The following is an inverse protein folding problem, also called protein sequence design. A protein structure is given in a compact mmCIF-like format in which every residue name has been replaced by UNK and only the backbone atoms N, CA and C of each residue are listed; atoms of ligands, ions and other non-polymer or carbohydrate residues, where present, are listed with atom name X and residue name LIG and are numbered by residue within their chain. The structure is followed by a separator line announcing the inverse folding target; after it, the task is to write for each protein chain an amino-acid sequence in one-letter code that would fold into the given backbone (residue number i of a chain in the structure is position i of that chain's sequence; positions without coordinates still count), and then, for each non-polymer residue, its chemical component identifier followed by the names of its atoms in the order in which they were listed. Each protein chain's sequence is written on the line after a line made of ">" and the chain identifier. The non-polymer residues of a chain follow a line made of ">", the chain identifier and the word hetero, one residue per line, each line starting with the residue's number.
data_IF_545083416214
#
_entry.id   IF_545083416214
#
_cell.length_a   1.000
_cell.length_b   1.000
_cell.length_c   1.000
_cell.angle_alpha   90.00
_cell.angle_beta   90.00
_cell.angle_gamma   90.00
#
_symmetry.space_group_name_H-M   'P 1'
#
loop_
_entity.id
_entity.type
_entity.pdbx_description
1 polymer ?
#
# COMPACT_ATOMS: atom_id res chain seq x y z
N UNK A 1 13.61 29.93 15.28
CA UNK A 1 12.45 28.67 13.81
C UNK A 1 12.66 27.30 14.81
N UNK A 2 11.70 26.57 14.99
CA UNK A 2 11.86 25.40 15.34
C UNK A 2 12.57 24.43 14.33
N UNK A 3 13.71 23.84 14.78
CA UNK A 3 14.91 22.54 14.09
C UNK A 3 13.58 22.10 12.83
N UNK A 4 13.83 22.08 12.32
CA UNK A 4 13.75 20.98 10.94
C UNK A 4 13.20 19.57 11.42
N UNK A 5 12.01 18.81 11.42
CA UNK A 5 12.15 17.44 10.91
C UNK A 5 12.96 16.31 10.17
N UNK A 6 13.22 15.10 10.75
CA UNK A 6 14.24 14.69 9.83
C UNK A 6 13.62 14.70 8.21
N UNK A 7 11.92 14.39 8.11
CA UNK A 7 11.43 14.31 7.10
C UNK A 7 11.60 15.47 5.90
N UNK A 8 11.85 16.36 6.75
CA UNK A 8 11.58 18.37 6.30
C UNK A 8 13.09 18.13 5.65
N UNK A 9 14.03 17.91 6.41
CA UNK A 9 15.74 17.99 5.31
C UNK A 9 15.59 16.77 4.74
N UNK A 10 15.18 15.63 4.87
CA UNK A 10 15.06 14.73 3.53
C UNK A 10 14.71 14.92 2.31
N UNK A 11 13.54 15.60 2.17
CA UNK A 11 12.76 16.06 1.76
C UNK A 11 13.55 17.28 0.87
N UNK A 12 13.63 18.42 1.42
CA UNK A 12 14.86 19.74 1.16
C UNK A 12 16.31 18.78 0.28
N UNK A 13 16.35 17.92 0.71
CA UNK A 13 18.05 17.26 0.49
C UNK A 13 17.89 16.54 -0.89
N UNK A 14 16.54 15.75 -1.06
CA UNK A 14 15.93 15.40 -2.23
C UNK A 14 15.35 16.16 -3.48
N UNK A 15 14.87 17.51 -3.16
CA UNK A 15 14.91 18.14 -4.27
C UNK A 15 16.23 19.28 -4.69
N UNK A 16 17.08 18.77 -3.88
CA UNK A 16 18.22 19.91 -3.94
C UNK A 16 19.26 18.63 -5.26
N UNK A 17 18.92 17.45 -4.76
CA UNK A 17 19.38 16.63 -5.71
C UNK A 17 18.83 15.72 -6.92
N UNK A 18 17.41 16.04 -6.79
CA UNK A 18 17.02 15.97 -8.22
C UNK A 18 17.05 17.29 -9.15
N UNK A 19 17.38 18.61 -8.67
CA UNK A 19 17.66 19.32 -9.43
C UNK A 19 19.78 19.45 -9.80
N UNK A 20 20.43 19.01 -9.40
CA UNK A 20 21.69 18.56 -9.33
C UNK A 20 21.86 17.71 -10.47
N UNK A 21 21.38 16.78 -10.41
CA UNK A 21 20.71 15.73 -11.20
C UNK A 21 20.25 15.90 -12.19
N UNK A 22 19.73 16.76 -12.86
CA UNK A 22 19.15 17.15 -13.32
C UNK A 22 17.81 16.60 -14.34
N UNK A 23 17.16 15.57 -13.46
CA UNK A 23 16.06 14.49 -13.53
C UNK A 23 14.99 14.77 -14.35
N UNK A 24 14.67 14.51 -15.48
CA UNK A 24 13.87 14.97 -16.42
C UNK A 24 12.47 14.86 -15.92
N UNK A 25 12.02 13.95 -14.89
CA UNK A 25 10.87 13.57 -14.52
C UNK A 25 11.15 13.17 -12.90
N UNK A 26 10.49 13.81 -12.02
CA UNK A 26 10.66 13.33 -10.39
C UNK A 26 9.35 12.82 -9.47
N UNK A 27 9.32 11.37 -9.66
CA UNK A 27 7.82 10.73 -8.61
C UNK A 27 8.20 11.14 -7.16
N UNK A 28 7.04 11.44 -6.27
CA UNK A 28 7.16 12.50 -5.01
C UNK A 28 6.85 11.65 -4.58
N UNK A 29 6.33 10.80 -3.24
CA UNK A 29 5.35 9.96 -2.60
C UNK A 29 5.14 11.04 -1.86
N UNK A 30 3.18 11.14 -1.49
CA UNK A 30 3.83 11.87 0.02
C UNK A 30 3.69 11.16 1.19
N UNK A 31 4.42 11.93 2.50
CA UNK A 31 4.66 11.08 3.35
C UNK A 31 3.74 11.29 4.20
N UNK A 32 2.58 12.28 4.57
CA UNK A 32 1.59 11.60 5.34
C UNK A 32 0.62 12.45 4.73
N UNK A 33 -0.67 12.65 4.60
CA UNK A 33 -2.05 13.13 4.14
C UNK A 33 -1.89 13.87 2.95
N UNK A 34 -1.06 14.99 2.92
CA UNK A 34 -0.59 15.64 1.43
C UNK A 34 -0.39 17.38 1.62
N UNK A 35 -1.91 18.51 2.30
CA UNK A 35 -1.97 19.58 2.58
C UNK A 35 -0.78 20.74 3.36
N UNK A 36 -0.15 19.62 4.40
CA UNK A 36 0.55 20.19 5.14
C UNK A 36 1.75 18.77 4.88
N UNK A 37 2.11 18.14 3.94
CA UNK A 37 2.95 17.02 3.71
C UNK A 37 4.19 18.40 3.41
N UNK A 38 5.86 17.92 3.87
CA UNK A 38 6.91 18.30 3.27
C UNK A 38 7.14 18.68 2.39
N UNK A 39 6.54 17.66 1.12
CA UNK A 39 7.10 17.57 -0.27
C UNK A 39 5.60 18.40 -1.17
N UNK A 40 4.94 19.06 -0.31
CA UNK A 40 3.75 19.77 -0.86
C UNK A 40 4.20 21.20 -1.31
N UNK A 41 5.21 21.37 -1.02
CA UNK A 41 6.21 22.59 -1.45
C UNK A 41 6.28 23.17 -2.60
N UNK A 42 6.10 22.14 -3.79
CA UNK A 42 6.51 22.25 -5.16
C UNK A 42 5.06 23.24 -5.40
N UNK A 43 5.14 24.04 -6.31
CA UNK A 43 4.27 24.59 -6.50
C UNK A 43 3.53 24.40 -7.62
N UNK A 44 3.88 23.52 -8.32
CA UNK A 44 3.65 22.98 -9.85
C UNK A 44 3.71 21.57 -10.03
N UNK A 45 2.61 20.52 -10.25
CA UNK A 45 3.36 19.42 -10.14
C UNK A 45 3.03 18.83 -11.56
N UNK A 46 3.46 17.98 -12.61
CA UNK A 46 2.98 17.46 -13.68
C UNK A 46 1.46 16.62 -13.57
N UNK A 47 1.17 16.02 -12.28
CA UNK A 47 0.31 15.34 -12.43
C UNK A 47 0.27 15.02 -11.15
N UNK A 48 -1.13 15.53 -10.19
CA UNK A 48 -1.24 15.38 -8.85
C UNK A 48 -1.80 13.67 -8.58
N UNK A 49 -1.77 12.83 -7.91
CA UNK A 49 -1.96 11.27 -8.77
C UNK A 49 -2.65 11.06 -6.45
N UNK A 50 -4.00 10.68 -7.42
CA UNK A 50 -4.50 10.51 -5.99
C UNK A 50 -5.45 8.91 -5.88
N UNK A 51 -4.45 8.04 -5.34
CA UNK A 51 -5.17 6.62 -5.27
C UNK A 51 -6.29 6.03 -4.20
N UNK A 52 -6.28 4.95 -4.32
CA UNK A 52 -8.01 4.98 -3.30
C UNK A 52 -7.50 5.22 -1.42
N UNK A 53 -8.22 5.91 -1.64
CA UNK A 53 -8.42 6.54 -0.11
C UNK A 53 -9.40 5.25 0.65
N UNK A 54 -8.77 5.22 2.06
CA UNK A 54 -9.36 4.36 3.07
C UNK A 54 -9.05 5.00 4.44
N UNK A 55 -9.47 4.76 5.23
CA UNK A 55 -9.40 5.00 7.14
C UNK A 55 -8.05 4.43 7.60
N UNK A 56 -7.01 5.56 7.42
CA UNK A 56 -5.85 5.40 7.85
C UNK A 56 -5.13 6.58 8.36
N UNK A 57 -4.15 6.66 9.30
CA UNK A 57 -3.49 7.53 10.07
C UNK A 57 -4.99 8.36 10.99
N UNK A 58 -5.54 7.70 11.49
CA UNK A 58 -6.92 8.67 12.16
C UNK A 58 -6.52 9.57 12.76
N UNK A 59 -5.51 9.09 13.65
CA UNK A 59 -5.20 10.31 14.80
C UNK A 59 -4.35 11.92 14.04
N UNK A 60 -4.06 11.50 12.57
CA UNK A 60 -3.67 12.68 12.56
C UNK A 60 -4.25 13.15 11.38
N UNK A 61 -4.89 12.61 10.44
CA UNK A 61 -5.84 12.92 8.67
C UNK A 61 -7.34 13.19 9.35
N UNK A 62 -7.58 12.79 10.70
CA UNK A 62 -9.33 12.69 10.65
C UNK A 62 -9.59 11.62 10.62
N UNK A 63 -11.40 11.44 11.58
CA UNK A 63 -11.50 10.75 11.88
C UNK A 63 -13.07 10.00 11.13
N UNK A 64 -12.94 10.46 9.79
CA UNK A 64 -13.93 10.24 8.99
C UNK A 64 -13.01 9.90 7.58
N UNK A 65 -13.64 9.50 6.15
CA UNK A 65 -12.93 9.62 5.04
C UNK A 65 -12.81 10.76 4.34
N UNK A 66 -14.07 11.73 4.28
CA UNK A 66 -14.12 13.32 3.85
C UNK A 66 -12.80 14.08 4.48
N UNK A 67 -12.38 13.97 5.96
CA UNK A 67 -11.47 14.67 6.35
C UNK A 67 -10.46 14.27 6.09
N UNK A 68 -9.78 12.72 6.11
CA UNK A 68 -8.99 12.33 5.15
C UNK A 68 -8.10 12.56 3.90
N UNK A 69 -9.57 12.82 2.86
CA UNK A 69 -9.38 13.12 1.28
C UNK A 69 -9.14 14.50 1.62
N UNK A 70 -9.89 15.61 2.15
CA UNK A 70 -9.30 16.60 1.99
C UNK A 70 -8.09 17.02 2.62
N UNK A 71 -7.42 16.66 3.56
CA UNK A 71 -5.73 16.12 3.64
C UNK A 71 -5.42 15.67 2.36
N UNK A 72 -5.90 14.59 1.76
CA UNK A 72 -5.00 13.97 0.65
C UNK A 72 -5.07 14.96 -0.68
N UNK A 73 -6.39 15.76 -0.95
CA UNK A 73 -6.53 16.35 -2.01
C UNK A 73 -5.56 17.72 -2.08
N UNK A 74 -5.34 17.81 -0.48
CA UNK A 74 -4.24 19.10 -0.62
C UNK A 74 -3.42 18.97 -1.70
N UNK A 75 -2.50 17.87 -2.05
CA UNK A 75 -2.05 18.20 -3.20
C UNK A 75 -2.08 18.47 -4.71
N UNK A 76 -3.18 18.51 -5.24
CA UNK A 76 -3.99 19.36 -5.76
C UNK A 76 -3.35 21.08 -6.16
N UNK A 77 -2.91 20.75 -7.32
CA UNK A 77 -2.00 22.56 -7.76
C UNK A 77 -3.27 23.33 -8.75
N UNK A 78 -3.23 24.83 -8.35
CA UNK A 78 -4.04 25.36 -9.11
C UNK A 78 -3.92 25.16 -10.99
N UNK A 79 -4.99 24.94 -11.94
CA UNK A 79 -4.90 24.77 -12.72
C UNK A 79 -4.21 23.17 -13.39
N UNK A 80 -3.84 22.31 -12.37
CA UNK A 80 -3.18 21.05 -12.43
C UNK A 80 -4.15 20.51 -13.20
N UNK A 81 -3.62 19.22 -13.46
CA UNK A 81 -3.58 17.75 -13.61
C UNK A 81 -3.62 16.75 -12.37
N UNK A 82 -5.22 15.88 -12.21
CA UNK A 82 -5.29 15.32 -11.11
C UNK A 82 -5.60 14.00 -11.84
N UNK A 83 -4.87 12.86 -11.54
CA UNK A 83 -5.71 11.86 -11.71
C UNK A 83 -5.58 11.14 -10.50
N UNK A 84 -6.83 10.39 -9.96
CA UNK A 84 -7.49 9.48 -9.09
C UNK A 84 -7.96 8.11 -9.39
N UNK A 85 -7.84 7.33 -8.57
CA UNK A 85 -8.66 5.74 -8.43
C UNK A 85 -9.45 5.90 -8.12
N UNK A 86 -10.79 4.95 -8.42
CA UNK A 86 -12.36 4.75 -8.00
C UNK A 86 -12.03 4.90 -6.44
N UNK A 87 -13.00 5.85 -6.22
CA UNK A 87 -13.10 6.28 -4.94
C UNK A 87 -14.55 6.21 -4.30
N UNK A 88 -14.82 5.95 -3.00
CA UNK A 88 -16.36 6.03 -2.59
C UNK A 88 -16.65 7.50 -2.52
N UNK A 89 -18.07 7.94 -2.80
CA UNK A 89 -18.70 9.00 -3.50
C UNK A 89 -18.80 10.33 -2.28
N UNK A 90 -18.25 10.04 -0.83
CA UNK A 90 -18.14 11.34 -0.32
C UNK A 90 -16.48 11.64 -0.76
N UNK A 91 -15.59 11.06 -0.69
CA UNK A 91 -14.38 10.90 -0.97
C UNK A 91 -14.18 11.64 -2.37
N UNK A 92 -14.66 11.03 -3.77
CA UNK A 92 -14.84 11.79 -4.61
C UNK A 92 -15.57 13.40 -4.81
N UNK A 93 -16.59 13.37 -3.90
CA UNK A 93 -17.21 14.77 -3.85
C UNK A 93 -15.99 15.75 -3.31
N UNK A 94 -15.16 15.17 -2.38
CA UNK A 94 -13.90 16.05 -1.50
C UNK A 94 -12.95 16.48 -3.00
N UNK A 95 -12.72 15.63 -3.50
CA UNK A 95 -11.29 15.39 -4.46
C UNK A 95 -12.13 16.50 -5.37
N UNK A 96 -13.19 16.61 -6.06
CA UNK A 96 -14.10 17.69 -7.02
C UNK A 96 -14.11 18.56 -6.83
N UNK A 97 -14.65 19.32 -5.18
CA UNK A 97 -14.80 20.72 -4.96
C UNK A 97 -13.28 21.14 -4.46
N UNK A 98 -12.34 20.30 -4.55
CA UNK A 98 -11.07 20.70 -4.53
C UNK A 98 -10.24 20.95 -5.81
N UNK A 99 -10.64 20.10 -6.94
CA UNK A 99 -10.59 20.77 -8.14
C UNK A 99 -11.20 21.61 -8.78
N UNK A 100 -12.59 22.03 -8.43
CA UNK A 100 -13.24 22.84 -8.82
C UNK A 100 -12.54 24.12 -8.09
N UNK A 101 -12.08 24.68 -6.80
CA UNK A 101 -11.57 25.57 -6.35
C UNK A 101 -10.33 25.95 -7.10
N UNK A 102 -9.49 24.91 -7.26
CA UNK A 102 -8.26 24.87 -8.19
C UNK A 102 -8.50 25.36 -9.60
N UNK A 103 -9.71 25.19 -10.28
CA UNK A 103 -9.63 25.24 -11.50
C UNK A 103 -8.39 24.13 -11.99
N UNK A 104 -8.75 22.75 -11.48
CA UNK A 104 -7.93 21.59 -12.27
C UNK A 104 -8.65 20.50 -12.84
N UNK A 105 -8.26 20.49 -13.62
CA UNK A 105 -8.43 18.82 -14.55
C UNK A 105 -8.61 17.67 -13.98
N UNK A 106 -9.67 17.19 -13.68
CA UNK A 106 -9.90 16.11 -12.83
C UNK A 106 -10.42 14.77 -13.68
N UNK A 107 -9.29 13.47 -13.87
CA UNK A 107 -9.22 12.12 -14.59
C UNK A 107 -9.66 10.91 -13.45
N UNK A 108 -11.20 10.77 -13.90
CA UNK A 108 -10.84 8.95 -13.03
C UNK A 108 -10.50 8.20 -13.48
N UNK A 109 -9.37 7.23 -12.99
CA UNK A 109 -9.31 6.06 -13.17
C UNK A 109 -10.00 4.54 -12.67
N UNK A 110 -10.98 4.84 -12.82
CA UNK A 110 -11.78 4.14 -12.41
C UNK A 110 -12.18 2.52 -13.21
N UNK A 111 -11.94 2.40 -13.70
CA UNK A 111 -11.49 0.46 -14.54
C UNK A 111 -10.12 0.32 -14.07
N UNK A 112 -10.07 -1.16 -14.57
CA UNK A 112 -8.65 -1.76 -14.07
C UNK A 112 -7.69 -1.91 -15.62
N UNK A 113 -6.64 -1.92 -15.27
CA UNK A 113 -6.36 -2.17 -16.82
C UNK A 113 -6.19 -3.09 -17.42
N UNK A 114 -6.56 -3.11 -18.69
CA UNK A 114 -6.61 -4.70 -19.35
C UNK A 114 -5.28 -4.61 -20.13
N UNK A 115 -4.28 -4.36 -19.47
CA UNK A 115 -2.64 -4.59 -19.80
C UNK A 115 -2.41 -5.98 -18.88
N UNK A 116 -0.98 -6.46 -19.11
CA UNK A 116 -0.78 -7.49 -18.45
C UNK A 116 -0.02 -7.10 -17.03
N UNK A 117 0.00 -7.24 -16.26
CA UNK A 117 0.66 -6.21 -15.29
C UNK A 117 1.64 -7.90 -14.59
N UNK A 118 2.76 -7.20 -13.77
CA UNK A 118 3.90 -8.48 -13.13
C UNK A 118 3.44 -8.64 -11.64
N UNK A 119 2.58 -7.64 -11.35
CA UNK A 119 2.13 -7.68 -10.02
C UNK A 119 1.12 -8.45 -9.69
N UNK A 120 1.23 -9.44 -8.68
CA UNK A 120 -0.18 -10.35 -7.99
C UNK A 120 -1.32 -9.51 -7.27
N UNK A 121 -2.33 -9.85 -7.18
CA UNK A 121 -3.23 -9.17 -6.54
C UNK A 121 -3.92 -8.33 -7.25
N UNK A 122 -5.44 -8.40 -7.11
CA UNK A 122 -6.88 -7.45 -8.07
C UNK A 122 -6.51 -6.22 -7.54
N UNK A 123 -6.04 -5.48 -6.57
CA UNK A 123 -5.69 -3.80 -6.28
C UNK A 123 -5.06 -3.45 -7.22
N UNK A 124 -3.80 -4.43 -7.95
CA UNK A 124 -2.92 -4.02 -9.19
C UNK A 124 -2.65 -3.48 -10.14
N UNK A 125 -4.39 -4.65 -10.25
CA UNK A 125 -5.03 -3.51 -11.55
C UNK A 125 -5.61 -2.67 -11.53
N UNK A 126 -6.15 -2.16 -10.50
CA UNK A 126 -6.34 -0.70 -10.16
C UNK A 126 -5.65 0.39 -10.12
N UNK A 127 -4.55 -0.12 -8.84
CA UNK A 127 -3.05 0.84 -9.52
C UNK A 127 -2.62 0.89 -10.79
N UNK A 128 -2.43 0.13 -11.64
CA UNK A 128 -1.77 -0.32 -12.76
C UNK A 128 -2.70 0.58 -13.69
N UNK A 129 -3.96 1.18 -13.75
CA UNK A 129 -5.01 1.71 -14.44
C UNK A 129 -4.37 2.94 -14.40
N UNK A 130 -4.36 3.56 -12.54
CA UNK A 130 -3.75 5.21 -12.20
C UNK A 130 -2.69 5.17 -13.18
N UNK A 131 -2.03 4.29 -13.00
CA UNK A 131 -0.61 4.43 -13.31
C UNK A 131 0.14 4.66 -14.90
N UNK A 132 -1.33 3.86 -15.70
CA UNK A 132 -1.22 4.02 -17.08
C UNK A 132 -1.82 4.93 -17.53
N UNK A 133 -2.94 5.29 -16.53
CA UNK A 133 -3.62 7.29 -17.00
C UNK A 133 -2.60 8.17 -16.76
N UNK A 134 -2.10 7.96 -16.34
CA UNK A 134 -0.77 9.06 -15.28
C UNK A 134 0.95 9.42 -16.33
N UNK A 135 0.63 8.12 -17.21
CA UNK A 135 1.93 8.37 -17.95
C UNK A 135 1.40 8.81 -19.32
N UNK A 136 0.18 8.39 -19.77
CA UNK A 136 -0.29 8.71 -20.95
C UNK A 136 -0.23 10.80 -21.35
N UNK A 137 0.05 11.05 -19.98
CA UNK A 137 0.35 12.84 -20.33
C UNK A 137 1.81 12.95 -19.78
N UNK A 138 2.46 12.47 -19.80
CA UNK A 138 3.74 12.42 -20.13
C UNK A 138 4.36 12.45 -20.76
N UNK A 139 5.20 13.56 -21.73
CA UNK A 139 5.41 13.69 -23.12
C UNK A 139 6.65 12.63 -23.10
N UNK A 140 6.82 12.06 -24.50
CA UNK A 140 6.99 11.14 -24.87
C UNK A 140 7.35 9.72 -24.53
N UNK A 141 6.34 9.46 -23.59
CA UNK A 141 5.89 8.17 -23.28
C UNK A 141 4.67 7.81 -23.78
N UNK A 142 5.32 6.25 -24.95
CA UNK A 142 4.58 5.73 -25.62
C UNK A 142 3.62 4.66 -25.20
N UNK A 143 2.59 3.87 -25.47
CA UNK A 143 1.70 2.67 -25.30
C UNK A 143 2.52 1.76 -24.77
N UNK A 144 3.58 1.75 -26.17
CA UNK A 144 4.71 0.22 -26.13
C UNK A 144 5.25 0.62 -24.33
N UNK A 145 5.94 1.74 -24.05
CA UNK A 145 6.34 1.90 -22.36
C UNK A 145 5.68 1.79 -21.30
N UNK A 146 4.37 2.15 -21.63
CA UNK A 146 3.53 1.78 -21.05
C UNK A 146 3.53 0.24 -20.39
N UNK A 147 3.30 -0.37 -21.39
CA UNK A 147 2.88 -1.92 -21.31
C UNK A 147 3.81 -2.74 -20.91
N UNK A 148 5.54 -2.24 -21.23
CA UNK A 148 6.55 -2.77 -20.72
C UNK A 148 7.36 -1.92 -19.17
N UNK A 149 6.77 -0.84 -19.11
CA UNK A 149 6.76 -0.98 -17.62
C UNK A 149 6.09 -1.89 -16.77
N UNK A 150 4.75 -2.01 -17.11
CA UNK A 150 3.46 -2.49 -16.35
C UNK A 150 4.05 -4.10 -15.94
N UNK A 151 4.76 -4.28 -17.43
CA UNK A 151 5.01 -5.92 -17.29
C UNK A 151 6.95 -6.30 -16.55
N UNK A 152 6.89 -5.82 -16.22
CA UNK A 152 8.44 -5.48 -15.67
C UNK A 152 8.24 -4.77 -14.36
N UNK A 153 7.39 -4.04 -14.17
CA UNK A 153 7.25 -3.91 -12.47
C UNK A 153 7.87 -4.63 -11.30
N UNK A 154 8.53 -4.30 -10.14
CA UNK A 154 8.53 -5.00 -9.45
C UNK A 154 8.14 -4.14 -8.28
N UNK A 155 7.88 -4.61 -7.09
CA UNK A 155 7.36 -4.48 -5.98
C UNK A 155 7.18 -5.23 -4.52
N UNK A 156 8.83 -5.24 -3.85
CA UNK A 156 8.43 -6.28 -2.88
C UNK A 156 7.44 -6.02 -1.76
N UNK A 157 7.04 -7.49 -1.21
CA UNK A 157 6.16 -7.16 -0.30
C UNK A 157 4.63 -7.08 -0.14
N UNK A 158 4.37 -6.93 -1.76
CA UNK A 158 2.93 -6.53 -2.19
C UNK A 158 2.08 -7.98 -2.87
N UNK A 159 1.82 -9.13 -1.85
CA UNK A 159 0.82 -10.43 -2.68
C UNK A 159 2.64 -10.88 -3.29
N UNK A 160 4.02 -10.46 -2.85
CA UNK A 160 4.75 -11.53 -3.76
C UNK A 160 5.32 -12.38 -3.27
N UNK A 161 5.48 -13.65 -4.03
CA UNK A 161 5.69 -14.75 -4.46
C UNK A 161 7.19 -14.78 -4.62
N UNK A 162 7.76 -15.49 -3.58
CA UNK A 162 8.96 -15.35 -3.20
C UNK A 162 9.68 -17.05 -3.29
N UNK A 163 8.89 -17.72 -3.44
CA UNK A 163 9.18 -19.27 -2.88
C UNK A 163 8.41 -20.02 -3.88
N UNK A 164 8.20 -21.09 -4.77
CA UNK A 164 7.72 -21.61 -5.39
C UNK A 164 7.14 -23.20 -4.03
N UNK A 165 8.52 -23.54 -3.44
CA UNK A 165 8.35 -24.82 -2.70
C UNK A 165 8.74 -24.73 -1.33
N UNK A 166 7.98 -24.59 -0.48
CA UNK A 166 6.74 -24.45 0.02
C UNK A 166 6.56 -22.62 -1.06
N UNK A 167 5.19 -22.87 -1.72
CA UNK A 167 4.82 -21.10 -2.05
C UNK A 167 4.55 -20.62 -0.72
N UNK A 168 5.75 -19.75 -1.04
CA UNK A 168 5.88 -18.54 0.09
C UNK A 168 5.66 -17.01 -0.53
N UNK A 169 4.46 -16.57 0.19
CA UNK A 169 3.88 -14.96 -0.32
C UNK A 169 4.07 -14.18 1.11
N UNK A 170 4.68 -13.22 0.57
CA UNK A 170 4.26 -12.03 1.19
C UNK A 170 3.53 -10.46 1.08
N UNK A 171 3.15 -10.24 2.00
CA UNK A 171 2.54 -8.64 1.66
C UNK A 171 2.66 -7.84 3.01
N UNK A 172 1.95 -7.06 2.75
CA UNK A 172 2.34 -5.67 3.93
C UNK A 172 1.09 -4.98 4.60
N UNK A 173 -0.10 -5.60 4.04
CA UNK A 173 -1.28 -5.37 4.97
C UNK A 173 -1.10 -5.54 6.16
N UNK A 174 -1.38 -3.72 6.56
CA UNK A 174 -1.47 -3.58 7.80
C UNK A 174 -2.88 -2.75 8.49
N UNK A 175 -3.59 -2.41 7.68
CA UNK A 175 -5.05 -1.55 8.07
C UNK A 175 -5.87 -2.30 7.24
N UNK A 176 -6.99 -2.04 7.43
CA UNK A 176 -8.50 -2.90 7.46
C UNK A 176 -8.52 -2.98 6.04
N UNK A 177 -8.57 -2.09 5.32
CA UNK A 177 -8.94 -2.16 3.25
C UNK A 177 -7.27 -2.59 2.75
N UNK A 178 -6.39 -2.58 3.33
CA UNK A 178 -4.78 -3.79 3.26
C UNK A 178 -5.13 -5.38 2.98
N UNK A 179 -6.35 -5.56 4.71
CA UNK A 179 -6.49 -7.07 5.33
C UNK A 179 -7.67 -7.23 4.15
N UNK A 180 -8.56 -6.30 3.71
CA UNK A 180 -9.73 -7.16 2.68
C UNK A 180 -9.24 -7.16 1.20
N UNK A 181 -8.33 -6.27 0.81
CA UNK A 181 -7.57 -6.51 -0.03
C UNK A 181 -6.57 -7.77 -0.60
N UNK A 182 -5.93 -8.06 0.79
CA UNK A 182 -5.24 -9.37 0.68
C UNK A 182 -6.58 -10.84 0.98
N UNK A 183 -7.18 -10.28 1.20
CA UNK A 183 -8.97 -11.28 1.69
C UNK A 183 -8.97 -11.99 0.26
N UNK A 184 -9.51 -10.77 -0.43
CA UNK A 184 -9.61 -10.63 -1.96
C UNK A 184 -8.61 -11.66 -3.11
N UNK A 185 -7.84 -11.23 -2.85
CA UNK A 185 -6.34 -11.72 -3.29
C UNK A 185 -6.09 -13.67 -3.11
N UNK A 186 -6.28 -13.65 -1.55
CA UNK A 186 -6.02 -15.15 -1.22
C UNK A 186 -7.07 -15.65 -1.78
N UNK A 187 -8.41 -15.17 -1.36
CA UNK A 187 -9.74 -15.84 -1.80
C UNK A 187 -9.96 -16.38 -3.57
N UNK A 188 -9.38 -15.78 -4.29
CA UNK A 188 -9.06 -15.94 -5.96
C UNK A 188 -8.04 -16.02 -6.17
N UNK A 189 -6.83 -16.16 -5.69
CA UNK A 189 -5.57 -17.39 -5.79
C UNK A 189 -5.81 -18.64 -5.43
N UNK A 190 -6.23 -18.44 -4.32
CA UNK A 190 -5.77 -19.60 -3.29
C UNK A 190 -7.07 -20.22 -2.50
N UNK A 191 -7.97 -19.49 -2.92
CA UNK A 191 -9.42 -20.53 -2.39
C UNK A 191 -10.03 -21.69 -1.62
N UNK A 192 -9.30 -22.54 -2.52
CA UNK A 192 -9.11 -24.03 -2.18
C UNK A 192 -8.05 -24.46 -1.27
N UNK A 193 -7.23 -23.86 -1.19
CA UNK A 193 -5.36 -23.99 -0.71
C UNK A 193 -5.55 -24.33 0.65
N UNK A 194 -5.24 -24.93 1.60
CA UNK A 194 -4.32 -24.82 3.20
C UNK A 194 -3.54 -23.85 3.17
N UNK A 195 -4.10 -22.96 3.79
CA UNK A 195 -3.37 -21.41 3.76
C UNK A 195 -2.35 -21.80 5.31
N UNK A 196 -0.88 -21.55 5.89
CA UNK A 196 -0.48 -21.29 6.94
C UNK A 196 -0.13 -20.10 6.90
N UNK A 197 -0.43 -18.97 7.51
CA UNK A 197 -0.88 -17.49 8.27
C UNK A 197 0.55 -17.33 9.11
N UNK A 198 1.51 -16.54 8.43
CA UNK A 198 2.71 -16.29 10.21
C UNK A 198 2.37 -14.45 9.22
N UNK A 199 2.09 -13.92 10.92
CA UNK A 199 1.83 -12.91 10.99
C UNK A 199 2.18 -12.02 12.15
N UNK A 200 2.14 -10.83 11.82
CA UNK A 200 2.56 -9.70 13.00
C UNK A 200 1.89 -8.38 12.17
N UNK A 201 1.85 -7.46 13.75
CA UNK A 201 1.14 -5.84 13.53
C UNK A 201 1.30 -5.12 14.51
N UNK A 202 1.26 -4.07 14.50
CA UNK A 202 1.88 -2.49 15.40
C UNK A 202 0.48 -2.36 16.31
N UNK A 203 0.43 -2.30 17.79
CA UNK A 203 -0.19 -2.25 18.57
C UNK A 203 -1.05 -0.78 18.16
N UNK A 204 -0.50 0.19 17.65
CA UNK A 204 -1.42 1.86 16.94
C UNK A 204 -2.31 0.96 15.84
N UNK A 205 -1.94 0.01 15.33
CA UNK A 205 -3.10 -0.74 14.38
C UNK A 205 -4.47 -1.46 14.26
N UNK A 206 -5.51 -1.36 13.74
CA UNK A 206 -6.93 -1.81 14.10
C UNK A 206 -6.66 -3.57 13.94
N UNK A 207 -5.78 -3.60 14.90
CA UNK A 207 -5.43 -5.44 14.62
C UNK A 207 -6.74 -6.74 15.07
N UNK A 208 -7.80 -6.20 15.52
CA UNK A 208 -8.85 -6.50 15.79
C UNK A 208 -9.46 -6.90 14.69
N UNK A 209 -9.83 -6.16 14.19
CA UNK A 209 -10.19 -5.77 12.62
C UNK A 209 -9.79 -6.82 11.56
N UNK A 210 -8.35 -6.36 11.39
CA UNK A 210 -7.73 -6.85 10.79
C UNK A 210 -7.41 -8.46 11.01
N UNK A 211 -7.60 -8.91 12.57
CA UNK A 211 -7.71 -10.86 12.65
C UNK A 211 -9.02 -11.13 12.24
N UNK A 212 -10.21 -10.28 12.46
CA UNK A 212 -11.22 -10.84 11.71
C UNK A 212 -11.37 -10.71 10.43
N UNK A 213 -11.25 -10.24 9.90
CA UNK A 213 -11.19 -10.27 8.07
C UNK A 213 -10.24 -11.69 7.56
N UNK A 214 -8.92 -11.42 8.37
CA UNK A 214 -7.80 -12.47 7.72
C UNK A 214 -7.77 -13.77 8.80
N UNK A 215 -8.19 -13.88 9.79
CA UNK A 215 -7.87 -15.23 10.42
C UNK A 215 -8.66 -16.53 9.71
N UNK A 216 -9.80 -16.32 9.32
CA UNK A 216 -10.45 -17.29 8.75
C UNK A 216 -10.32 -18.06 7.71
N UNK A 217 -9.24 -16.83 7.18
CA UNK A 217 -8.36 -18.01 5.86
C UNK A 217 -7.42 -18.52 5.77
N UNK A 218 -7.02 -19.07 6.87
CA UNK A 218 -5.77 -19.93 7.16
C UNK A 218 -6.31 -21.30 7.99
N UNK A 219 -5.73 -22.71 7.42
CA UNK A 219 -5.93 -23.36 8.24
C UNK A 219 -4.98 -23.52 10.14
N UNK A 220 -3.77 -23.01 9.76
CA UNK A 220 -3.18 -22.42 10.97
C UNK A 220 -2.61 -20.92 10.92
N UNK A 221 -2.48 -20.67 11.60
CA UNK A 221 -2.14 -19.49 12.00
C UNK A 221 -0.24 -19.08 13.50
N UNK A 222 0.64 -18.49 12.71
CA UNK A 222 1.57 -18.42 13.90
C UNK A 222 1.60 -16.59 14.23
N UNK A 223 1.69 -16.13 14.75
CA UNK A 223 1.80 -14.63 15.70
C UNK A 223 2.95 -14.47 15.97
N UNK A 224 3.82 -13.29 15.56
CA UNK A 224 4.99 -13.23 15.68
C UNK A 224 5.20 -11.72 16.46
N UNK A 225 6.02 -11.47 17.16
CA UNK A 225 6.03 -9.73 17.50
C UNK A 225 7.54 -9.39 16.59
N UNK A 226 6.95 -8.54 15.75
CA UNK A 226 7.67 -7.66 14.40
C UNK A 226 8.93 -6.95 15.64
N UNK A 227 10.10 -7.08 14.80
CA UNK A 227 11.44 -6.26 15.20
C UNK A 227 11.06 -4.83 15.28
N UNK A 228 10.35 -4.22 16.31
CA UNK A 228 10.03 -2.55 16.46
C UNK A 228 9.57 -2.06 17.64
N UNK A 229 9.38 -1.22 18.07
CA UNK A 229 9.14 -0.32 19.41
C UNK A 229 7.56 -0.25 19.35
N UNK A 230 6.96 -0.25 18.54
CA UNK A 230 5.51 -0.18 18.19
C UNK A 230 4.45 -1.40 18.11
N UNK A 231 5.65 -2.69 18.26
CA UNK A 231 5.23 -3.90 17.62
C UNK A 231 4.25 -4.74 19.04
N UNK A 232 3.11 -5.34 18.55
CA UNK A 232 2.12 -5.74 19.16
C UNK A 232 2.55 -7.32 19.74
N UNK A 233 2.72 -7.56 21.18
CA UNK A 233 3.07 -8.79 21.43
C UNK A 233 1.95 -9.86 20.36
N UNK A 234 2.88 -11.19 20.19
CA UNK A 234 2.47 -12.60 19.56
C UNK A 234 1.55 -12.74 20.26
N UNK A 235 1.20 -12.88 22.05
CA UNK A 235 0.70 -13.43 22.56
C UNK A 235 -1.04 -12.76 22.57
N UNK A 236 -0.75 -11.17 22.52
CA UNK A 236 -2.14 -10.48 22.79
C UNK A 236 -2.49 -11.14 21.12
N UNK A 237 -2.26 -10.60 20.16
CA UNK A 237 -2.77 -11.10 18.73
C UNK A 237 -2.81 -12.49 18.88
N UNK A 238 -2.34 -13.56 18.69
CA UNK A 238 -2.87 -14.29 19.31
C UNK A 238 -4.08 -14.91 19.89
N UNK A 239 -4.30 -13.92 21.04
CA UNK A 239 -5.26 -14.00 21.85
C UNK A 239 -6.46 -13.16 20.78
N UNK A 240 -6.24 -12.36 20.43
CA UNK A 240 -7.37 -11.40 19.80
C UNK A 240 -7.56 -12.39 18.52
N UNK A 241 -7.16 -12.84 17.35
CA UNK A 241 -6.84 -14.18 16.21
C UNK A 241 -7.85 -15.31 16.93
N UNK A 242 -7.41 -15.88 18.02
CA UNK A 242 -8.32 -16.76 18.47
C UNK A 242 -9.96 -16.93 18.69
N UNK A 243 -10.64 -15.89 18.76
CA UNK A 243 -11.98 -15.07 18.63
C UNK A 243 -12.27 -15.74 17.11
N UNK A 244 -11.80 -15.73 16.53
CA UNK A 244 -11.57 -16.34 14.25
C UNK A 244 -11.17 -17.66 14.32
N UNK A 245 -10.38 -18.02 14.80
CA UNK A 245 -9.95 -19.20 14.43
C UNK A 245 -8.56 -19.73 15.76
N UNK A 246 -9.19 -20.57 15.76
CA UNK A 246 -8.96 -21.55 17.01
C UNK A 246 -7.44 -22.44 17.05
N UNK A 247 -7.25 -22.33 15.29
CA UNK A 247 -5.81 -23.07 15.29
C UNK A 247 -4.62 -21.78 15.22
N UNK A 248 -4.52 -20.92 16.21
CA UNK A 248 -3.12 -20.66 16.28
C UNK A 248 -2.22 -20.40 17.50
N UNK A 249 -1.49 -19.92 17.37
CA UNK A 249 0.08 -20.58 18.22
C UNK A 249 1.07 -18.98 18.22
N UNK A 250 1.33 -18.23 19.04
CA UNK A 250 1.76 -17.54 19.62
C UNK A 250 3.46 -18.30 19.46
N UNK A 251 4.51 -18.08 18.73
CA UNK A 251 5.90 -18.35 18.30
C UNK A 251 6.89 -17.20 18.70
N UNK A 252 8.57 -17.36 18.46
CA UNK A 252 9.16 -16.61 17.87
C UNK A 252 9.27 -16.42 17.01
N UNK A 253 10.10 -15.62 15.71
CA UNK A 253 10.68 -15.81 14.46
C UNK A 253 11.07 -16.67 14.06
N UNK A 254 12.46 -17.00 14.56
CA UNK A 254 13.31 -18.14 14.64
C UNK A 254 12.42 -19.48 14.65
N UNK A 255 11.55 -19.87 15.51
CA UNK A 255 10.80 -20.45 15.65
C UNK A 255 10.16 -21.33 14.73
N UNK A 256 9.11 -19.99 14.56
CA UNK A 256 8.06 -20.23 13.23
C UNK A 256 9.15 -20.41 11.27
N UNK A 257 10.25 -19.91 11.58
CA UNK A 257 10.90 -20.50 10.20
C UNK A 257 11.55 -21.81 9.84
N UNK A 258 11.45 -22.60 11.31
CA UNK A 258 12.03 -23.87 11.30
C UNK A 258 11.05 -24.78 10.84
N UNK A 259 9.58 -24.59 11.43
CA UNK A 259 8.65 -24.87 11.16
C UNK A 259 7.65 -24.90 9.60
N UNK A 260 7.94 -24.07 9.26
CA UNK A 260 7.45 -23.89 7.97
C UNK A 260 8.42 -23.98 6.88
N UNK A 261 9.75 -23.43 6.97
CA UNK A 261 10.97 -23.83 5.56
C UNK A 261 11.17 -25.23 5.90
N UNK A 262 11.35 -25.97 4.07
CA UNK A 262 11.95 -26.91 4.74
C UNK A 262 13.35 -27.08 5.02
N UNK A 263 13.82 -27.75 6.58
CA UNK A 263 15.16 -28.09 6.72
C UNK A 263 15.85 -27.46 5.48
N UNK A 264 17.35 -27.18 5.65
CA UNK A 264 18.60 -27.07 5.03
C UNK A 264 18.92 -28.58 4.62
N UNK A 265 18.89 -29.86 5.96
CA UNK A 265 18.67 -31.50 6.18
C UNK A 265 18.15 -31.61 4.47
N UNK A 266 17.07 -31.35 4.17
CA UNK A 266 16.45 -31.57 3.52
C UNK A 266 16.45 -31.55 1.98
N UNK A 267 17.09 -30.63 1.78
CA UNK A 267 17.44 -30.22 0.48
C UNK A 267 19.02 -31.17 -0.04
N UNK A 268 19.55 -32.10 0.73
CA UNK A 268 20.38 -32.74 0.24
C UNK A 268 20.45 -34.22 0.30
N UNK A 269 18.63 -34.25 0.27
CA UNK A 269 18.30 -35.88 0.04
C UNK A 269 17.44 -35.98 -1.56
N UNK A 270 17.81 -35.18 -2.27
CA UNK A 270 17.36 -35.19 -3.90
C UNK A 270 18.24 -35.45 -4.59
#
# INVERSE_FOLDING_TARGET
>A
TPHPTPFEMETAAAFLYFKEEQCDVVLIEVGMGGREDATNIIPKSLVSVITSISMDHMKFLGNTLEEIAYQKSGIIKNNGLVVTAKQENCVMNVIENECCEKNARLIKADNVTEYEISLDGEYQRENAAVAEEVCRHIDGVSENDIKNGLINTVWHGRFEKICDKPEFIIDGAHNIDGAKRLKESIEKYYGNRKIVYITGVFEDKAYKRIAEITAPLAQKIYTITPNNPRALSNEKYASAISEYNQNVEAVSLDTCLLYTSPSPRDRTRS
#
